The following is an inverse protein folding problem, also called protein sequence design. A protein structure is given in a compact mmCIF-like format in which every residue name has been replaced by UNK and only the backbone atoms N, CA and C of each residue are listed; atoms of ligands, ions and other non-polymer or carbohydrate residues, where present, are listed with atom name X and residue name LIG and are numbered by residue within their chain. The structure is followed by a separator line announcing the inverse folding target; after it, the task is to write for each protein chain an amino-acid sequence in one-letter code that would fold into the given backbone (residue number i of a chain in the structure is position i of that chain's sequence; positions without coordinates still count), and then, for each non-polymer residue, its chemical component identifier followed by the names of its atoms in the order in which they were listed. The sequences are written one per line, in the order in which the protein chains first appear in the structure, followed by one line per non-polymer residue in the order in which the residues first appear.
data_IF_206535739904
#
_entry.id   IF_206535739904
#
_cell.length_a   1.000
_cell.length_b   1.000
_cell.length_c   1.000
_cell.angle_alpha   90.00
_cell.angle_beta   90.00
_cell.angle_gamma   90.00
#
_symmetry.space_group_name_H-M   'P 1'
#
loop_
_entity.id
_entity.type
_entity.pdbx_description
1 polymer ?
#
# COMPACT_ATOMS: atom_id res chain seq x y z
N UNK A 1 -18.40 2.59 18.57
CA UNK A 1 -17.20 3.15 17.89
C UNK A 1 -16.20 2.73 18.35
N UNK A 2 -15.02 2.33 16.70
CA UNK A 2 -13.44 1.81 17.59
C UNK A 2 -12.86 3.05 18.06
N UNK A 3 -12.28 2.70 19.45
CA UNK A 3 -11.61 3.81 19.92
C UNK A 3 -9.79 3.08 19.20
N UNK A 4 -9.43 3.85 18.31
CA UNK A 4 -8.11 3.88 17.45
C UNK A 4 -6.89 4.46 18.26
N UNK A 5 -5.77 3.71 18.12
CA UNK A 5 -5.05 4.29 18.76
C UNK A 5 -3.49 4.77 18.07
N UNK A 6 -3.80 5.72 17.70
CA UNK A 6 -3.24 6.61 16.56
C UNK A 6 -1.85 6.90 16.97
N UNK A 7 -1.15 6.94 18.62
CA UNK A 7 0.06 6.55 18.71
C UNK A 7 0.61 5.36 17.95
N UNK A 8 -0.01 4.22 18.31
CA UNK A 8 0.35 2.57 17.68
C UNK A 8 0.71 2.74 16.38
N UNK A 9 -0.20 3.65 15.81
CA UNK A 9 -0.19 3.79 13.99
C UNK A 9 0.77 4.66 13.51
N UNK A 10 1.26 5.53 14.27
CA UNK A 10 2.35 6.68 14.36
C UNK A 10 3.39 6.04 13.66
N UNK A 11 4.08 4.93 14.83
CA UNK A 11 5.59 4.33 15.41
C UNK A 11 4.84 2.67 14.99
N UNK A 12 4.68 2.26 14.28
CA UNK A 12 4.22 0.45 13.86
C UNK A 12 5.76 -0.17 13.71
N UNK A 13 6.83 0.35 13.11
CA UNK A 13 7.66 0.40 13.19
C UNK A 13 9.35 0.87 12.57
N UNK A 14 10.38 1.46 12.59
CA UNK A 14 11.17 1.86 12.04
C UNK A 14 11.30 2.29 10.71
N UNK A 15 11.00 1.24 10.08
CA UNK A 15 11.10 1.57 8.47
C UNK A 15 9.93 1.66 8.10
N UNK A 16 8.65 2.06 8.78
CA UNK A 16 7.77 2.83 8.41
C UNK A 16 7.17 4.07 8.80
N UNK A 17 7.35 4.68 8.36
CA UNK A 17 7.07 6.58 8.70
C UNK A 17 5.80 7.08 8.09
N UNK A 18 4.74 7.81 8.67
CA UNK A 18 3.49 8.37 8.34
C UNK A 18 4.06 9.31 7.38
N UNK A 19 3.30 8.89 6.12
CA UNK A 19 3.30 9.82 5.19
C UNK A 19 2.35 11.15 4.90
N UNK A 20 2.35 11.68 5.81
CA UNK A 20 1.76 13.14 5.85
C UNK A 20 2.46 14.47 5.05
N UNK A 21 1.84 14.89 4.39
CA UNK A 21 2.03 15.33 3.62
C UNK A 21 1.67 16.81 4.83
N UNK A 22 2.38 17.84 4.85
CA UNK A 22 2.32 18.73 5.84
C UNK A 22 1.50 20.00 5.67
N UNK A 23 1.90 20.10 3.75
CA UNK A 23 0.74 21.19 3.35
C UNK A 23 0.92 20.46 1.59
N UNK A 24 -0.34 20.34 1.16
CA UNK A 24 -0.48 19.92 -0.83
C UNK A 24 0.62 20.93 -1.52
N UNK A 25 0.62 22.06 -0.74
CA UNK A 25 1.30 22.61 -1.63
C UNK A 25 2.92 22.56 -1.59
N UNK A 26 3.40 21.93 -0.37
CA UNK A 26 4.78 21.77 -0.30
C UNK A 26 5.76 21.05 -1.50
N UNK A 27 6.85 21.90 -1.99
CA UNK A 27 7.93 21.46 -3.14
C UNK A 27 8.22 20.04 -2.64
N UNK A 28 8.28 20.16 -1.57
CA UNK A 28 8.97 18.35 -1.01
C UNK A 28 7.95 17.20 -1.15
N UNK A 29 6.54 17.34 -1.09
CA UNK A 29 5.10 16.87 -1.70
C UNK A 29 5.67 16.16 -3.21
N UNK A 30 5.61 17.53 -3.84
CA UNK A 30 6.04 17.14 -5.22
C UNK A 30 6.98 16.34 -6.25
N UNK A 31 8.19 16.77 -5.45
CA UNK A 31 9.63 15.82 -5.67
C UNK A 31 8.97 14.50 -5.12
N UNK A 32 8.69 14.37 -3.88
CA UNK A 32 8.05 12.48 -3.52
C UNK A 32 7.30 12.21 -4.86
N UNK A 33 6.58 12.92 -5.43
CA UNK A 33 5.76 12.06 -6.52
C UNK A 33 6.12 12.53 -7.74
N UNK A 34 6.90 12.98 -8.00
CA UNK A 34 7.66 12.59 -9.23
C UNK A 34 9.09 11.08 -8.98
N UNK A 35 9.60 11.27 -7.81
CA UNK A 35 10.17 10.33 -7.33
C UNK A 35 9.48 9.04 -7.67
N UNK A 36 8.26 9.20 -7.10
CA UNK A 36 7.14 8.10 -7.09
C UNK A 36 7.11 7.37 -8.35
N UNK A 37 6.48 8.25 -9.66
CA UNK A 37 6.18 8.19 -10.59
C UNK A 37 6.97 7.47 -11.33
N UNK A 38 8.42 8.17 -11.49
CA UNK A 38 9.53 7.88 -12.15
C UNK A 38 9.83 6.05 -11.71
N UNK A 39 9.89 5.78 -10.28
CA UNK A 39 10.06 4.42 -9.89
C UNK A 39 8.98 3.58 -10.68
N UNK A 40 7.34 3.66 -10.13
CA UNK A 40 6.59 3.46 -10.61
C UNK A 40 6.88 2.01 -11.59
N UNK A 41 6.92 3.59 -12.99
CA UNK A 41 7.02 3.14 -14.52
C UNK A 41 8.25 2.20 -14.76
N UNK A 42 9.56 2.62 -14.00
CA UNK A 42 10.80 1.89 -14.13
C UNK A 42 10.73 0.83 -13.53
N UNK A 43 10.62 0.62 -12.27
CA UNK A 43 10.91 -0.26 -11.13
C UNK A 43 9.78 -1.73 -11.06
N UNK A 44 8.59 -1.59 -12.11
CA UNK A 44 7.42 -2.32 -11.53
C UNK A 44 6.81 -2.90 -13.09
N UNK A 45 6.95 -4.31 -13.29
CA UNK A 45 6.67 -4.81 -14.62
C UNK A 45 5.05 -4.46 -14.94
N UNK A 46 3.90 -4.45 -14.27
CA UNK A 46 2.82 -4.24 -14.66
C UNK A 46 2.52 -3.04 -13.55
N UNK A 47 2.09 -1.96 -14.44
CA UNK A 47 1.70 -0.52 -13.51
C UNK A 47 0.47 -0.66 -14.56
N UNK A 48 -0.78 -0.03 -14.17
CA UNK A 48 -1.69 0.19 -14.79
C UNK A 48 -1.57 1.79 -15.55
N UNK A 49 -2.48 1.21 -16.69
CA UNK A 49 -1.88 2.61 -17.99
C UNK A 49 -2.56 4.34 -17.30
N UNK A 50 -3.17 4.05 -16.24
CA UNK A 50 -3.95 4.98 -15.47
C UNK A 50 -2.67 5.94 -14.41
N UNK A 51 -1.73 5.14 -14.24
CA UNK A 51 -0.33 6.00 -13.26
C UNK A 51 0.29 6.25 -14.16
N UNK A 52 0.40 6.20 -15.48
CA UNK A 52 1.12 7.23 -16.59
C UNK A 52 1.06 8.56 -16.27
N UNK A 53 -0.38 8.87 -15.81
CA UNK A 53 -0.65 10.57 -15.95
C UNK A 53 -0.59 11.03 -14.37
N UNK A 54 0.42 12.03 -14.33
CA UNK A 54 0.97 12.99 -12.74
C UNK A 54 -0.41 12.97 -12.02
N UNK A 55 -0.93 13.89 -12.95
CA UNK A 55 -2.22 14.51 -12.12
C UNK A 55 -3.39 13.22 -11.50
N UNK A 56 -3.31 12.06 -12.40
CA UNK A 56 -4.20 10.36 -11.54
C UNK A 56 -3.37 10.54 -10.56
N UNK A 57 -1.81 10.08 -10.37
CA UNK A 57 -1.29 9.77 -8.63
C UNK A 57 -2.07 11.03 -7.94
N UNK A 58 -1.57 12.14 -8.63
CA UNK A 58 -1.68 13.31 -7.21
C UNK A 58 -2.91 13.36 -6.96
N UNK A 59 -4.04 13.09 -7.74
CA UNK A 59 -5.63 12.88 -7.32
C UNK A 59 -5.99 11.99 -6.21
N UNK A 60 -4.99 11.04 -6.50
CA UNK A 60 -5.53 9.56 -6.11
C UNK A 60 -4.17 9.41 -4.76
N UNK A 61 -3.57 10.15 -4.54
CA UNK A 61 -2.89 10.70 -3.27
C UNK A 61 -3.58 11.29 -2.35
N UNK A 62 -3.68 12.35 -2.77
CA UNK A 62 -4.39 13.87 -2.28
C UNK A 62 -5.78 12.96 -1.78
N UNK A 63 -6.04 12.44 -2.44
CA UNK A 63 -7.95 11.50 -2.34
C UNK A 63 -7.76 11.13 -0.84
N UNK A 64 -6.27 10.16 -1.15
CA UNK A 64 -5.39 9.48 -0.02
C UNK A 64 -5.45 10.03 1.88
N UNK A 65 -5.09 11.13 1.50
CA UNK A 65 -4.60 11.97 2.41
C UNK A 65 -5.29 12.57 3.32
N UNK A 66 -6.47 13.50 2.18
CA UNK A 66 -7.54 14.46 3.02
C UNK A 66 -8.91 13.30 3.50
N UNK A 67 -8.65 12.27 3.75
CA UNK A 67 -9.89 11.12 4.14
C UNK A 67 -10.30 11.19 5.31
N UNK A 68 -9.63 11.93 6.06
CA UNK A 68 -9.47 12.00 7.33
C UNK A 68 -9.93 10.57 8.24
N UNK A 69 -8.79 9.66 7.89
CA UNK A 69 -8.64 8.61 8.65
C UNK A 69 -9.47 6.73 7.88
N UNK A 70 -9.65 7.11 6.99
CA UNK A 70 -9.76 6.38 5.70
C UNK A 70 -9.01 5.64 5.13
N UNK A 71 -8.04 6.49 4.74
CA UNK A 71 -6.98 5.85 4.71
C UNK A 71 -5.76 6.38 5.55
N UNK A 72 -4.55 5.32 5.13
CA UNK A 72 -3.05 5.54 5.95
C UNK A 72 -1.70 5.62 4.98
N UNK A 73 -1.09 6.26 4.71
CA UNK A 73 -0.18 5.87 4.13
C UNK A 73 1.45 5.25 4.79
N UNK A 74 2.34 5.59 4.34
CA UNK A 74 3.85 5.27 4.87
C UNK A 74 4.49 5.24 3.67
N UNK A 75 5.26 5.72 4.71
CA UNK A 75 7.02 6.04 3.37
C UNK A 75 7.75 4.76 3.92
N UNK A 76 8.28 4.11 3.53
CA UNK A 76 9.37 2.80 3.65
C UNK A 76 10.63 2.96 3.56
N UNK A 77 11.64 3.17 5.09
CA UNK A 77 13.05 3.58 4.94
C UNK A 77 12.88 5.12 4.41
N UNK A 78 13.74 5.45 3.76
CA UNK A 78 13.98 6.72 3.18
C UNK A 78 13.42 6.95 1.93
N UNK A 79 12.27 7.00 1.99
CA UNK A 79 11.52 7.03 0.29
C UNK A 79 12.06 5.86 -0.57
N UNK A 80 12.27 4.44 -0.20
CA UNK A 80 12.38 3.54 -0.72
C UNK A 80 11.06 2.79 -1.12
N UNK A 81 10.00 2.98 -0.46
CA UNK A 81 8.66 2.59 -0.89
C UNK A 81 7.64 3.44 -0.21
N UNK A 82 6.32 2.92 -0.56
CA UNK A 82 4.93 3.52 -0.12
C UNK A 82 4.25 2.31 0.28
N UNK A 83 4.28 2.23 1.78
CA UNK A 83 2.58 0.91 1.61
C UNK A 83 1.79 2.00 2.25
N UNK A 84 0.77 1.48 2.54
CA UNK A 84 -0.89 1.82 2.56
C UNK A 84 -1.80 1.28 2.95
N UNK A 85 -2.91 1.72 3.18
CA UNK A 85 -4.34 1.07 3.92
C UNK A 85 -5.07 2.13 3.57
N UNK A 86 -6.16 1.64 2.50
CA UNK A 86 -7.24 2.52 2.33
C UNK A 86 -8.21 1.97 2.29
N UNK A 87 -9.35 2.46 1.90
CA UNK A 87 -10.84 2.10 1.95
C UNK A 87 -11.35 1.47 3.64
N UNK A 88 -10.56 2.12 4.23
CA UNK A 88 -10.59 1.28 5.74
C UNK A 88 -12.34 1.74 6.10
N UNK A 89 -12.70 0.38 6.62
CA UNK A 89 -14.12 -0.11 6.80
C UNK A 89 -13.92 -0.37 8.44
N UNK A 90 -13.68 0.29 9.76
CA UNK A 90 -13.54 -0.58 10.99
C UNK A 90 -14.49 -1.12 11.14
N UNK A 91 -14.03 -2.66 11.68
CA UNK A 91 -14.90 -3.88 12.28
C UNK A 91 -14.68 -4.46 10.91
N UNK A 92 -14.49 -4.37 9.89
CA UNK A 92 -14.41 -4.91 8.35
C UNK A 92 -13.43 -5.42 7.80
N UNK A 93 -13.31 -4.10 6.80
CA UNK A 93 -11.82 -4.62 5.87
C UNK A 93 -11.38 -3.42 5.51
N UNK A 94 -10.44 -3.63 5.01
CA UNK A 94 -9.15 -2.59 3.92
C UNK A 94 -8.81 -3.30 2.63
N UNK A 95 -7.99 -1.76 1.98
CA UNK A 95 -7.02 -2.81 0.88
C UNK A 95 -6.04 -2.32 1.26
N UNK A 96 -5.05 -3.01 1.43
CA UNK A 96 -3.58 -2.94 1.39
C UNK A 96 -2.59 -2.46 -0.37
N UNK A 97 -1.89 -1.51 0.30
CA UNK A 97 -1.09 -1.22 -1.24
C UNK A 97 0.43 -0.93 -0.79
N UNK A 98 1.24 -1.65 -1.44
CA UNK A 98 2.55 -1.79 -0.97
C UNK A 98 3.29 -1.67 -2.58
N UNK A 99 4.06 -0.44 -2.70
CA UNK A 99 5.08 -0.19 -3.72
C UNK A 99 6.62 -0.26 -3.45
N UNK A 100 7.52 -0.57 -3.66
CA UNK A 100 8.85 -0.93 -3.07
C UNK A 100 9.75 -0.70 -3.99
N UNK A 101 10.38 0.34 -4.55
CA UNK A 101 11.50 0.37 -5.56
C UNK A 101 13.17 0.34 -5.19
N UNK A 102 13.53 0.47 -3.65
CA UNK A 102 14.50 0.33 -3.33
C UNK A 102 14.87 -1.10 -2.66
N UNK A 103 15.84 -1.85 -3.79
CA UNK A 103 16.16 -2.84 -3.96
C UNK A 103 16.89 -3.14 -2.29
N UNK A 104 17.71 -2.51 -1.78
CA UNK A 104 18.57 -2.80 -0.45
C UNK A 104 17.26 -2.64 0.87
N UNK A 105 16.51 -2.45 0.60
CA UNK A 105 15.06 -2.51 1.46
C UNK A 105 14.39 -3.95 1.56
N UNK A 106 14.23 -4.51 0.15
CA UNK A 106 14.04 -5.76 0.02
C UNK A 106 14.52 -7.37 0.58
N UNK A 107 13.89 -7.66 1.62
CA UNK A 107 14.37 -9.00 2.30
C UNK A 107 13.25 -9.38 3.36
N UNK A 108 13.72 -10.19 4.05
CA UNK A 108 13.13 -10.84 5.33
C UNK A 108 12.59 -9.91 6.49
N UNK A 109 13.51 -9.26 6.42
CA UNK A 109 13.11 -7.99 7.63
C UNK A 109 11.78 -6.86 7.23
N UNK A 110 12.33 -6.98 5.87
CA UNK A 110 10.73 -5.77 5.36
C UNK A 110 9.10 -6.69 5.53
N UNK A 111 9.76 -7.92 5.01
CA UNK A 111 8.50 -8.97 5.30
C UNK A 111 8.12 -8.72 6.53
N UNK A 112 9.20 -8.95 7.57
CA UNK A 112 8.38 -9.47 9.16
C UNK A 112 7.73 -7.68 9.71
N UNK A 113 8.43 -6.87 9.45
CA UNK A 113 8.28 -5.27 9.78
C UNK A 113 6.62 -5.30 9.31
N UNK A 114 6.60 -5.87 7.41
CA UNK A 114 5.36 -5.37 7.09
C UNK A 114 4.14 -6.48 7.60
N UNK A 115 4.60 -7.74 8.45
CA UNK A 115 3.44 -8.32 8.31
C UNK A 115 2.89 -8.09 10.30
N UNK A 116 4.05 -7.09 10.89
CA UNK A 116 3.66 -6.43 12.17
C UNK A 116 2.62 -5.36 11.59
N UNK A 117 3.08 -4.46 11.10
CA UNK A 117 2.32 -3.11 10.69
C UNK A 117 0.62 -3.77 10.15
N UNK A 118 0.92 -5.23 9.32
CA UNK A 118 -0.63 -5.60 9.17
C UNK A 118 -1.71 -6.04 10.58
N UNK A 119 -0.85 -6.44 11.20
CA UNK A 119 -1.10 -7.03 12.38
C UNK A 119 -1.75 -5.60 13.09
N UNK A 120 -0.68 -5.16 13.59
CA UNK A 120 -1.21 -3.23 14.04
C UNK A 120 -2.26 -2.90 13.64
N UNK A 121 -2.48 -2.93 12.08
CA UNK A 121 -3.95 -2.21 11.53
C UNK A 121 -4.90 -3.09 11.77
N UNK A 122 -4.81 -4.39 11.36
CA UNK A 122 -6.00 -5.35 11.88
C UNK A 122 -6.68 -5.30 13.56
N UNK A 123 -6.01 -4.92 14.28
CA UNK A 123 -6.25 -4.82 15.85
C UNK A 123 -6.50 -3.71 15.55
N UNK A 124 -6.01 -2.61 15.51
CA UNK A 124 -6.62 -1.29 15.88
C UNK A 124 -8.22 -0.13 15.32
N UNK A 125 -8.54 -1.07 13.85
CA UNK A 125 -9.74 -1.01 13.08
C UNK A 125 -10.38 -2.20 13.20
N UNK A 126 -10.04 -3.00 14.17
CA UNK A 126 -10.39 -4.24 14.35
C UNK A 126 -11.46 -5.43 13.09
N UNK A 127 -10.29 -4.69 12.09
CA UNK A 127 -10.86 -5.88 10.78
C UNK A 127 -10.75 -6.93 10.44
N UNK A 128 -11.57 -7.63 9.86
CA UNK A 128 -11.70 -9.27 9.42
C UNK A 128 -11.12 -9.66 8.44
N UNK A 129 -10.69 -8.64 7.43
CA UNK A 129 -9.58 -9.22 6.67
C UNK A 129 -9.02 -7.63 5.90
N UNK A 130 -7.83 -7.94 5.27
CA UNK A 130 -6.87 -6.96 4.72
C UNK A 130 -6.72 -7.40 3.66
N UNK A 131 -7.39 -6.97 2.37
CA UNK A 131 -7.44 -7.36 0.62
C UNK A 131 -5.97 -6.87 0.21
N UNK A 132 -5.56 -7.26 -0.73
CA UNK A 132 -4.58 -6.61 -1.77
C UNK A 132 -4.96 -7.28 -3.23
N UNK A 133 -4.27 -6.85 -3.96
CA UNK A 133 -4.28 -7.19 -5.50
C UNK A 133 -3.04 -7.23 -6.49
N UNK A 134 -2.48 -7.93 -7.12
CA UNK A 134 -1.53 -7.73 -8.09
C UNK A 134 -1.94 -8.55 -9.58
N UNK A 135 -0.65 -8.24 -10.33
CA UNK A 135 -0.44 -9.04 -12.07
C UNK A 135 1.06 -9.91 -11.51
N UNK A 136 1.90 -9.05 -10.81
CA UNK A 136 3.05 -9.65 -10.63
C UNK A 136 3.29 -10.99 -9.79
N UNK A 137 3.46 -12.20 -10.50
CA UNK A 137 4.18 -13.48 -9.16
C UNK A 137 5.07 -13.21 -8.32
N UNK A 138 6.02 -12.34 -8.43
CA UNK A 138 7.24 -11.79 -7.25
C UNK A 138 6.44 -10.72 -6.29
N UNK A 139 5.72 -10.29 -6.52
CA UNK A 139 4.88 -9.25 -4.98
C UNK A 139 4.04 -10.61 -4.58
N UNK A 140 3.22 -11.43 -5.17
CA UNK A 140 2.20 -12.40 -4.80
C UNK A 140 3.01 -13.62 -3.86
N UNK A 141 4.34 -13.58 -4.04
CA UNK A 141 4.93 -14.67 -3.30
C UNK A 141 5.28 -13.54 -2.02
N UNK A 142 6.14 -12.53 -2.29
CA UNK A 142 6.18 -11.80 -0.84
C UNK A 142 5.25 -11.48 -0.26
N UNK A 143 3.72 -11.37 -0.99
CA UNK A 143 2.61 -11.66 0.19
C UNK A 143 2.19 -12.53 0.81
N UNK A 144 2.26 -13.78 0.01
CA UNK A 144 1.73 -15.01 0.91
C UNK A 144 3.43 -15.22 1.77
N UNK A 145 4.35 -14.93 1.54
CA UNK A 145 5.30 -14.69 3.07
C UNK A 145 4.65 -13.79 3.71
N UNK A 146 4.19 -12.39 4.05
CA UNK A 146 3.72 -11.55 4.75
C UNK A 146 2.75 -12.37 4.95
N UNK A 147 1.93 -13.11 5.32
CA UNK A 147 0.73 -14.09 5.79
C UNK A 147 -0.31 -14.11 4.95
N UNK A 148 -0.66 -13.33 3.39
CA UNK A 148 -1.70 -13.14 2.73
C UNK A 148 -1.64 -14.99 2.02
N UNK A 149 -3.28 -15.10 1.84
CA UNK A 149 -3.95 -15.99 1.33
C UNK A 149 -4.39 -15.78 -0.35
N UNK A 150 -4.15 -16.42 -1.10
CA UNK A 150 -4.85 -16.51 -2.46
C UNK A 150 -6.42 -17.16 -2.34
N UNK A 151 -7.05 -15.72 -2.79
CA UNK A 151 -8.60 -15.85 -3.03
C UNK A 151 -9.23 -16.10 -4.11
N UNK A 152 -8.56 -15.84 -5.58
CA UNK A 152 -8.76 -16.28 -6.44
C UNK A 152 -8.21 -15.35 -7.73
N UNK A 153 -8.65 -15.21 -8.70
CA UNK A 153 -8.36 -14.12 -9.64
C UNK A 153 -9.27 -13.26 -10.45
N UNK A 154 -9.34 -11.55 -10.52
CA UNK A 154 -9.80 -11.07 -11.16
C UNK A 154 -9.69 -10.89 -12.51
N UNK A 155 -10.62 -11.38 -13.22
CA UNK A 155 -10.42 -11.20 -14.92
C UNK A 155 -10.91 -9.49 -15.47
N UNK A 156 -9.66 -9.21 -16.07
CA UNK A 156 -9.66 -8.07 -16.62
C UNK A 156 -9.27 -6.84 -15.51
N UNK A 157 -8.56 -7.08 -14.55
CA UNK A 157 -8.98 -6.15 -13.34
C UNK A 157 -8.20 -4.59 -13.44
N UNK A 158 -7.55 -4.81 -14.16
CA UNK A 158 -6.81 -3.30 -15.13
C UNK A 158 -5.79 -3.47 -16.70
N UNK A 159 -5.80 -2.46 -16.89
CA UNK A 159 -5.35 -2.08 -18.66
C UNK A 159 -4.09 -1.80 -18.51
N UNK A 160 -2.90 -2.24 -19.23
CA UNK A 160 -1.47 -2.33 -19.38
C UNK A 160 -0.93 -2.44 -20.71
N UNK A 161 -0.47 -1.37 -20.96
CA UNK A 161 -0.30 -0.52 -22.25
C UNK A 161 -1.27 -1.34 -23.42
N UNK A 162 -2.62 -1.00 -23.14
CA UNK A 162 -3.54 -1.20 -23.89
C UNK A 162 -4.48 -2.49 -24.08
N UNK A 163 -3.68 -3.34 -22.95
CA UNK A 163 -4.54 -4.71 -22.89
C UNK A 163 -4.59 -5.02 -21.32
N UNK A 164 -6.02 -5.66 -21.61
CA UNK A 164 -6.72 -5.81 -20.46
C UNK A 164 -5.87 -7.34 -19.50
N UNK A 165 -5.84 -7.03 -18.05
CA UNK A 165 -4.59 -7.97 -17.13
C UNK A 165 -5.46 -8.38 -16.30
N UNK A 166 -4.92 -9.68 -16.17
CA UNK A 166 -6.10 -10.25 -14.76
C UNK A 166 -5.05 -9.84 -13.55
N UNK A 167 -5.80 -9.69 -12.18
CA UNK A 167 -5.35 -9.47 -10.95
C UNK A 167 -5.19 -10.66 -9.75
N UNK A 168 -4.55 -11.63 -9.34
CA UNK A 168 -4.53 -12.39 -8.36
C UNK A 168 -5.17 -11.75 -7.12
N UNK A 169 -5.87 -11.97 -6.47
CA UNK A 169 -6.38 -11.82 -5.65
C UNK A 169 -5.93 -12.17 -4.34
N UNK A 170 -5.49 -11.37 -3.13
CA UNK A 170 -5.13 -11.83 -1.71
C UNK A 170 -5.44 -11.30 -0.92
N UNK A 171 -5.62 -11.98 0.48
CA UNK A 171 -6.30 -11.51 2.13
C UNK A 171 -5.40 -11.97 2.68
N UNK A 172 -5.39 -11.43 3.80
CA UNK A 172 -5.03 -11.83 4.93
C UNK A 172 -6.32 -11.46 5.92
N UNK A 173 -5.74 -12.49 6.94
CA UNK A 173 -6.55 -12.56 7.67
C UNK A 173 -5.85 -12.96 9.20
N UNK A 174 -6.46 -12.30 10.41
CA UNK A 174 -5.67 -12.70 11.48
C UNK A 174 -6.52 -14.30 12.18
N UNK A 175 -5.44 -15.14 12.40
CA UNK A 175 -5.98 -16.41 12.92
C UNK A 175 -6.42 -16.14 14.00
N UNK A 176 -7.12 -16.57 14.69
CA UNK A 176 -8.20 -16.78 15.72
C UNK A 176 -7.75 -17.07 17.13
#
# INVERSE_FOLDING_TARGET
MVQVNWKRLAEPHPLFKPFVPTDLNDIGFYKKLVVFKKNLLTKYLYVSDEFRNIQYIEKVLSRYILSGGKHILYEIGDFGGIAGFVDILPGFKCDAIMKLWDRDIWGLDCIKAYKKLLDIVMDEFRLKRIGTSTADEKIVRMAKMAGFVEEGTQKCGFMWKGKPMDYMLLGYYKEG
#
